data_IF_989534803638
#
_entry.id   IF_989534803638
#
_cell.length_a   1.000
_cell.length_b   1.000
_cell.length_c   1.000
_cell.angle_alpha   90.00
_cell.angle_beta   90.00
_cell.angle_gamma   90.00
#
_symmetry.space_group_name_H-M   'P 1'
#
loop_
_entity.id
_entity.type
_entity.pdbx_description
1 polymer ?
#
# COMPACT_ATOMS: atom_id res chain seq x y z
N UNK A 1 -19.77 -3.46 -5.45
CA UNK A 1 -19.52 -4.66 -4.90
C UNK A 1 -19.03 -4.09 -3.97
N UNK A 2 -19.03 -4.80 -2.40
CA UNK A 2 -18.26 -3.89 -1.33
C UNK A 2 -17.16 -4.27 -0.83
N UNK A 3 -16.27 -3.20 -1.30
CA UNK A 3 -14.80 -3.52 -0.97
C UNK A 3 -14.49 -3.64 0.43
N UNK A 4 -14.33 -4.92 1.12
CA UNK A 4 -14.06 -5.76 2.15
C UNK A 4 -12.73 -5.65 2.11
N UNK A 5 -11.59 -5.24 2.83
CA UNK A 5 -10.33 -4.98 2.97
C UNK A 5 -9.97 -6.92 3.25
N UNK A 6 -9.83 -7.30 2.71
CA UNK A 6 -8.96 -9.30 2.84
C UNK A 6 -8.15 -8.82 3.82
N UNK A 7 -8.80 -9.30 4.92
CA UNK A 7 -6.71 -9.12 6.17
C UNK A 7 -6.69 -10.50 6.51
N UNK A 8 -5.31 -10.43 6.38
CA UNK A 8 -4.41 -11.74 7.20
C UNK A 8 -3.85 -11.80 8.38
N UNK A 9 -3.65 -12.88 8.90
CA UNK A 9 -2.39 -13.03 9.45
C UNK A 9 -1.11 -13.94 9.05
N UNK A 10 -0.51 -13.90 10.01
CA UNK A 10 0.45 -14.34 9.50
C UNK A 10 0.52 -15.88 9.49
N UNK A 11 1.31 -16.44 8.87
CA UNK A 11 1.19 -18.09 8.57
C UNK A 11 1.44 -18.74 9.60
N UNK A 12 0.46 -19.44 10.32
CA UNK A 12 0.71 -20.69 11.63
C UNK A 12 2.14 -21.27 10.92
N UNK A 13 3.10 -21.68 12.38
CA UNK A 13 3.78 -22.29 12.18
C UNK A 13 2.91 -23.75 12.38
N UNK A 14 3.17 -25.24 12.75
CA UNK A 14 2.29 -26.13 12.38
C UNK A 14 2.28 -26.77 13.44
N UNK A 15 2.75 -25.82 14.62
CA UNK A 15 2.72 -26.55 16.01
C UNK A 15 1.74 -26.02 16.63
N UNK A 16 0.62 -25.70 16.51
CA UNK A 16 -0.70 -25.50 16.91
C UNK A 16 -0.57 -24.99 18.29
N UNK A 17 0.36 -23.92 18.59
CA UNK A 17 0.73 -22.97 20.14
C UNK A 17 -0.08 -22.33 19.58
N UNK A 18 -0.76 -21.52 20.03
CA UNK A 18 -1.92 -20.16 19.95
C UNK A 18 -0.48 -19.07 20.83
N UNK A 19 0.20 -18.68 20.65
CA UNK A 19 0.93 -17.21 20.58
C UNK A 19 0.90 -16.35 19.46
N UNK A 20 -0.05 -15.42 18.88
CA UNK A 20 -0.10 -15.02 17.96
C UNK A 20 0.93 -13.72 17.59
N UNK A 21 1.72 -14.70 16.55
CA UNK A 21 2.35 -14.14 15.56
C UNK A 21 1.80 -12.97 15.44
N UNK A 22 2.24 -11.83 15.59
CA UNK A 22 1.96 -10.58 14.83
C UNK A 22 3.08 -10.09 13.91
N UNK A 23 2.11 -10.39 12.74
CA UNK A 23 3.06 -9.95 11.43
C UNK A 23 3.87 -8.98 11.16
N UNK A 24 4.73 -9.34 11.17
CA UNK A 24 6.30 -7.89 11.10
C UNK A 24 6.26 -7.51 10.05
N UNK A 25 6.93 -6.04 9.75
CA UNK A 25 7.70 -5.53 8.53
C UNK A 25 7.74 -6.19 7.29
N UNK A 26 8.55 -7.48 7.56
CA UNK A 26 8.93 -8.26 6.34
C UNK A 26 7.67 -9.37 6.33
N UNK A 27 6.86 -9.31 6.48
CA UNK A 27 6.02 -10.41 6.00
C UNK A 27 5.36 -9.10 5.03
N UNK A 28 4.90 -7.85 5.45
CA UNK A 28 4.36 -6.80 4.77
C UNK A 28 5.14 -6.55 3.44
N UNK A 29 6.52 -6.57 3.60
CA UNK A 29 7.02 -6.64 2.05
C UNK A 29 6.88 -7.89 1.40
N UNK A 30 6.81 -8.83 1.67
CA UNK A 30 6.73 -10.13 1.57
C UNK A 30 5.35 -10.04 -0.11
N UNK A 31 4.44 -9.91 1.27
CA UNK A 31 2.75 -9.69 0.55
C UNK A 31 3.27 -8.64 -0.20
N UNK A 32 3.48 -7.63 -0.42
CA UNK A 32 3.43 -6.35 -1.64
C UNK A 32 4.46 -6.67 -2.52
N UNK A 33 5.53 -7.67 -2.59
CA UNK A 33 6.17 -8.32 -3.54
C UNK A 33 6.22 -9.41 -4.20
N UNK A 34 4.65 -10.07 -3.47
CA UNK A 34 4.51 -11.08 -4.29
C UNK A 34 3.35 -10.80 -4.66
N UNK A 35 2.66 -9.59 -4.53
CA UNK A 35 1.33 -9.18 -5.65
C UNK A 35 1.86 -8.42 -6.41
N UNK A 36 3.09 -8.09 -6.69
CA UNK A 36 3.49 -7.25 -7.89
C UNK A 36 4.54 -8.11 -9.21
N UNK A 37 4.11 -8.19 -9.82
CA UNK A 37 4.82 -9.47 -10.78
C UNK A 37 5.64 -8.14 -11.55
N UNK A 38 6.99 -8.79 -11.99
CA UNK A 38 7.84 -7.89 -12.62
C UNK A 38 7.68 -8.40 -14.47
N UNK A 39 8.17 -7.69 -15.17
CA UNK A 39 7.99 -7.65 -16.36
C UNK A 39 8.90 -8.52 -16.84
N UNK A 40 9.52 -8.98 -18.41
CA UNK A 40 10.47 -9.43 -18.92
C UNK A 40 11.42 -8.50 -18.58
N UNK A 41 12.84 -9.00 -18.23
CA UNK A 41 14.01 -8.25 -18.27
C UNK A 41 13.48 -6.77 -17.10
N UNK A 42 12.72 -6.83 -16.54
CA UNK A 42 12.16 -5.68 -15.14
C UNK A 42 12.48 -6.69 -14.06
N UNK A 43 12.48 -5.69 -12.93
CA UNK A 43 12.41 -5.89 -11.39
C UNK A 43 11.19 -5.31 -10.40
N UNK A 44 11.16 -5.57 -9.36
CA UNK A 44 10.41 -5.00 -8.53
C UNK A 44 11.30 -4.59 -7.15
N UNK A 45 11.21 -3.09 -6.84
CA UNK A 45 11.46 -2.54 -5.59
C UNK A 45 10.27 -2.80 -4.67
N UNK A 46 10.84 -3.23 -3.51
CA UNK A 46 9.82 -2.80 -2.08
C UNK A 46 10.57 -1.90 -1.11
N UNK A 47 9.50 -1.42 -0.30
CA UNK A 47 10.27 -0.45 0.78
C UNK A 47 8.44 -0.43 1.83
N UNK A 48 9.43 -0.27 2.86
CA UNK A 48 8.52 0.57 4.49
C UNK A 48 8.35 1.56 3.36
N UNK A 49 7.16 2.73 4.06
CA UNK A 49 6.92 4.28 3.87
C UNK A 49 7.18 4.56 5.02
N UNK A 50 8.15 5.66 4.60
CA UNK A 50 8.50 6.97 6.41
C UNK A 50 8.62 7.92 5.67
N UNK A 51 8.35 8.68 6.15
CA UNK A 51 7.49 9.95 6.21
C UNK A 51 8.80 11.07 6.15
N UNK A 52 9.09 11.24 4.73
CA UNK A 52 10.89 12.40 4.74
C UNK A 52 10.51 13.09 5.41
N UNK A 53 9.36 14.32 5.71
CA UNK A 53 9.28 15.29 5.95
C UNK A 53 9.09 15.17 7.66
N UNK A 54 8.17 14.40 8.19
CA UNK A 54 8.25 14.10 9.39
C UNK A 54 9.51 14.05 9.80
N UNK A 55 10.37 13.08 9.37
CA UNK A 55 11.90 12.25 9.46
C UNK A 55 11.71 11.21 10.01
N UNK A 56 12.90 10.30 10.70
CA UNK A 56 12.53 9.43 11.40
C UNK A 56 11.88 8.87 11.76
N UNK A 57 11.42 7.79 11.79
CA UNK A 57 9.91 6.63 12.14
C UNK A 57 8.83 7.41 12.16
N UNK A 58 8.35 8.36 11.17
CA UNK A 58 6.97 8.53 11.17
C UNK A 58 7.02 7.97 9.92
N UNK A 59 6.27 6.54 10.40
CA UNK A 59 6.15 5.54 9.42
C UNK A 59 4.39 5.35 9.78
N UNK A 60 3.59 6.11 10.56
CA UNK A 60 2.33 5.84 10.62
C UNK A 60 1.32 7.11 9.50
N UNK A 61 0.31 5.83 9.20
CA UNK A 61 -0.65 6.50 7.65
C UNK A 61 -1.80 6.34 7.75
N UNK A 62 -3.01 7.41 7.72
CA UNK A 62 -4.52 6.84 7.36
C UNK A 62 -4.01 6.80 5.72
N UNK A 63 -5.30 5.51 5.43
CA UNK A 63 -5.25 5.47 4.14
C UNK A 63 -6.71 5.56 3.79
N UNK A 64 -6.92 6.48 2.70
CA UNK A 64 -7.88 7.04 2.09
C UNK A 64 -7.91 7.35 0.27
N UNK A 65 -8.62 6.99 -0.05
CA UNK A 65 -8.75 7.44 -1.60
C UNK A 65 -7.77 7.16 -2.70
N UNK A 66 -7.45 6.16 -2.01
CA UNK A 66 -6.34 5.35 -2.90
C UNK A 66 -4.83 5.60 -2.83
N UNK A 67 -4.81 5.93 -1.63
CA UNK A 67 -3.71 7.18 -0.84
C UNK A 67 -3.06 6.67 0.62
N UNK A 68 -2.08 6.93 0.87
CA UNK A 68 -1.96 7.45 2.05
C UNK A 68 -1.25 8.64 3.14
N UNK A 69 -2.11 8.79 3.50
CA UNK A 69 -1.43 10.49 4.41
C UNK A 69 -0.96 9.77 5.60
N UNK A 70 0.15 10.91 5.68
CA UNK A 70 1.11 10.41 6.91
C UNK A 70 0.41 11.47 8.09
N UNK A 71 0.13 10.39 9.38
CA UNK A 71 -0.94 10.76 10.01
C UNK A 71 -0.08 12.47 11.02
N UNK A 72 1.02 12.80 10.70
CA UNK A 72 2.25 14.22 11.30
C UNK A 72 1.92 15.19 10.28
N UNK A 73 2.04 15.01 9.04
CA UNK A 73 1.89 15.92 7.82
C UNK A 73 0.62 15.94 7.49
N UNK A 74 0.07 14.75 7.22
CA UNK A 74 -0.69 14.88 6.16
C UNK A 74 -0.37 14.59 4.42
N UNK A 75 0.79 14.62 4.03
CA UNK A 75 1.23 14.39 2.77
C UNK A 75 1.13 13.02 2.52
N UNK A 76 0.95 13.46 0.97
CA UNK A 76 0.04 11.61 0.65
C UNK A 76 1.55 10.65 0.33
N UNK A 77 1.64 10.15 0.08
CA UNK A 77 3.00 8.95 -0.19
C UNK A 77 3.18 8.78 -1.64
N UNK A 78 2.08 9.27 -2.86
CA UNK A 78 2.04 9.22 -3.81
C UNK A 78 1.82 7.79 -4.56
N UNK A 79 0.94 7.43 -4.42
CA UNK A 79 0.30 6.29 -4.76
C UNK A 79 -0.35 6.34 -6.27
N UNK A 80 -0.86 7.39 -6.52
CA UNK A 80 -1.44 7.90 -7.54
C UNK A 80 -1.19 8.14 -8.87
N UNK A 81 0.29 9.73 -8.32
CA UNK A 81 0.50 10.60 -8.89
C UNK A 81 2.48 10.51 -9.26
N UNK A 82 2.95 9.69 -8.29
CA UNK A 82 4.42 9.53 -8.17
C UNK A 82 5.02 10.46 -7.70
N UNK A 83 4.05 11.67 -7.01
CA UNK A 83 4.80 12.84 -6.93
C UNK A 83 5.63 12.94 -5.82
N UNK A 84 5.44 11.77 -4.48
CA UNK A 84 6.21 12.12 -3.13
C UNK A 84 7.27 11.11 -3.62
N UNK A 85 7.29 9.99 -4.69
CA UNK A 85 8.77 9.23 -4.48
C UNK A 85 9.72 10.26 -5.34
N UNK A 86 11.31 10.09 -4.84
CA UNK A 86 12.43 11.03 -5.29
C UNK A 86 11.78 11.53 -7.09
N UNK A 87 11.83 12.43 -7.72
CA UNK A 87 11.22 13.06 -9.13
C UNK A 87 11.48 12.63 -10.07
N UNK A 88 12.25 11.28 -9.94
CA UNK A 88 13.09 10.86 -11.05
C UNK A 88 11.89 9.98 -11.78
N UNK A 89 10.51 9.99 -11.53
CA UNK A 89 9.60 8.98 -12.52
C UNK A 89 8.74 9.43 -12.18
N UNK A 90 7.72 10.76 -13.03
CA UNK A 90 6.37 10.63 -12.96
C UNK A 90 4.91 9.47 -13.62
N UNK A 91 4.60 9.02 -12.94
CA UNK A 91 3.62 7.89 -13.08
C UNK A 91 2.09 8.61 -13.03
N UNK A 92 1.26 8.19 -13.51
CA UNK A 92 -0.25 8.54 -12.78
C UNK A 92 -0.74 7.51 -12.99
N UNK A 93 -1.60 6.50 -12.22
CA UNK A 93 -2.43 5.15 -11.73
C UNK A 93 -3.51 5.00 -13.01
N UNK A 94 -3.56 3.83 -13.91
CA UNK A 94 -4.63 3.85 -14.84
C UNK A 94 -6.00 3.38 -14.07
N UNK A 95 -6.79 3.60 -14.69
CA UNK A 95 -8.60 3.26 -14.66
C UNK A 95 -8.11 1.86 -14.55
N UNK A 96 -8.36 1.25 -13.54
CA UNK A 96 -8.52 0.00 -13.23
C UNK A 96 -9.99 -0.78 -12.88
N UNK A 97 -9.87 -1.84 -13.81
CA UNK A 97 -11.52 -2.52 -14.08
C UNK A 97 -12.13 -2.97 -12.65
N UNK A 98 -10.89 -3.74 -11.49
CA UNK A 98 -10.78 -4.10 -10.26
C UNK A 98 -10.48 -2.60 -9.58
N UNK A 99 -12.15 -2.42 -8.88
CA UNK A 99 -12.10 -1.01 -8.25
C UNK A 99 -10.85 -0.85 -7.33
N UNK A 100 -10.01 0.59 -7.86
CA UNK A 100 -9.45 0.89 -6.18
C UNK A 100 -10.66 1.59 -5.36
N UNK A 101 -9.56 1.79 -4.07
CA UNK A 101 -10.22 2.88 -3.04
C UNK A 101 -10.60 3.94 -3.74
N UNK A 102 -12.36 4.31 -3.80
CA UNK A 102 -12.28 5.54 -5.00
C UNK A 102 -11.06 6.51 -4.59
N UNK A 103 -10.60 7.53 -5.46
CA UNK A 103 -9.33 8.65 -5.70
C UNK A 103 -9.85 9.26 -5.00
N UNK A 104 -11.46 9.80 -4.59
CA UNK A 104 -11.78 10.92 -4.14
C UNK A 104 -13.49 10.95 -3.32
N UNK A 105 -13.71 11.82 -2.53
CA UNK A 105 -14.69 11.61 -1.55
C UNK A 105 -15.80 12.06 -2.46
N UNK A 106 -16.74 11.28 -3.54
CA UNK A 106 -17.39 11.30 -3.67
C UNK A 106 -18.99 12.01 -2.64
N UNK A 107 -19.80 12.66 -3.07
CA UNK A 107 -21.05 12.90 -2.26
C UNK A 107 -21.59 11.62 -1.59
N UNK A 108 -20.98 9.89 -1.64
CA UNK A 108 -21.39 9.17 -1.68
C UNK A 108 -20.65 8.54 -0.61
N UNK A 109 -18.88 9.11 -0.48
CA UNK A 109 -18.30 8.64 0.72
C UNK A 109 -18.39 8.41 2.03
N UNK A 110 -19.11 7.25 2.40
CA UNK A 110 -19.21 6.75 4.25
C UNK A 110 -17.43 6.91 4.49
N UNK A 111 -17.52 7.05 6.29
CA UNK A 111 -16.48 6.88 6.53
C UNK A 111 -16.03 5.24 7.23
N UNK A 112 -17.61 4.14 6.76
CA UNK A 112 -17.00 2.77 6.66
C UNK A 112 -16.33 2.43 5.39
N UNK A 113 -16.22 3.80 4.22
CA UNK A 113 -15.28 3.10 3.34
C UNK A 113 -13.69 3.39 3.46
N UNK A 114 -13.28 3.94 4.86
CA UNK A 114 -12.56 3.74 4.82
C UNK A 114 -11.84 2.60 5.95
N UNK A 115 -10.45 1.58 5.29
CA UNK A 115 -10.17 0.43 5.73
C UNK A 115 -9.97 0.49 7.36
N UNK A 116 -10.11 -0.20 7.93
CA UNK A 116 -10.31 -0.74 9.02
C UNK A 116 -9.28 -2.14 9.25
N UNK A 117 -8.45 -2.17 10.21
CA UNK A 117 -8.22 -3.71 10.95
C UNK A 117 -9.30 -3.79 11.84
N UNK A 118 -9.19 -5.31 11.80
CA UNK A 118 -9.95 -6.21 12.49
C UNK A 118 -9.93 -5.66 14.42
N UNK A 119 -8.76 -4.80 14.60
CA UNK A 119 -8.47 -4.54 15.85
C UNK A 119 -9.46 -2.87 15.84
N UNK A 120 -9.84 -2.45 14.85
CA UNK A 120 -10.65 -0.90 15.17
C UNK A 120 -10.05 -0.31 14.58
N UNK A 121 -8.77 -0.29 14.21
CA UNK A 121 -7.71 0.75 13.81
C UNK A 121 -7.56 1.17 12.40
N UNK A 122 -7.66 2.79 12.17
CA UNK A 122 -7.37 3.49 11.20
C UNK A 122 -6.02 3.97 10.46
N UNK A 123 -4.87 3.55 11.36
CA UNK A 123 -3.47 4.06 10.83
C UNK A 123 -2.72 2.62 11.01
N UNK A 124 -2.27 3.33 10.13
CA UNK A 124 -1.41 1.47 9.69
C UNK A 124 -0.32 2.40 9.25
N UNK A 125 1.15 1.14 9.46
CA UNK A 125 2.18 0.95 8.53
C UNK A 125 2.05 0.82 7.35
N UNK A 126 2.49 1.15 6.44
CA UNK A 126 2.28 0.86 4.93
C UNK A 126 3.49 0.53 4.28
N UNK A 127 3.36 -0.15 3.10
CA UNK A 127 4.56 -1.09 2.43
C UNK A 127 4.11 -0.68 0.93
N UNK A 128 5.15 -0.24 0.01
CA UNK A 128 4.73 -0.04 -1.21
C UNK A 128 5.92 -1.02 -2.37
N UNK A 129 5.33 -1.70 -3.01
CA UNK A 129 6.03 -2.37 -4.48
C UNK A 129 5.89 -1.63 -5.56
N UNK A 130 6.66 -1.15 -5.98
CA UNK A 130 6.94 -0.49 -7.82
C UNK A 130 7.83 -1.73 -8.48
N UNK A 131 6.65 -2.15 -10.02
CA UNK A 131 7.28 -2.88 -10.54
C UNK A 131 8.05 -1.92 -12.00
N UNK A 132 9.37 -2.38 -12.26
CA UNK A 132 10.22 -1.34 -13.30
C UNK A 132 10.21 -2.42 -14.35
N UNK A 133 9.71 -1.70 -15.46
CA UNK A 133 10.33 -2.03 -16.58
C UNK A 133 11.70 -2.33 -17.17
N UNK A 134 12.49 -3.13 -18.18
CA UNK A 134 13.64 -2.79 -18.70
C UNK A 134 14.03 -1.51 -18.83
N UNK A 135 13.07 -0.46 -19.38
CA UNK A 135 13.69 0.49 -19.98
C UNK A 135 13.79 1.91 -18.20
N UNK A 136 13.39 1.31 -17.27
CA UNK A 136 13.31 1.89 -15.74
C UNK A 136 12.07 2.79 -15.88
N UNK A 137 11.25 2.75 -16.44
CA UNK A 137 9.77 3.42 -16.29
C UNK A 137 9.04 2.07 -15.37
N UNK A 138 8.40 2.58 -14.37
CA UNK A 138 7.02 1.95 -13.94
C UNK A 138 6.22 1.78 -14.31
N UNK A 139 5.69 0.24 -14.30
CA UNK A 139 4.47 -0.29 -15.00
C UNK A 139 3.27 -0.77 -13.89
N UNK A 140 3.45 -0.59 -12.74
CA UNK A 140 2.78 -1.07 -11.81
C UNK A 140 3.16 -0.99 -10.19
N UNK A 141 2.19 -0.91 -9.39
CA UNK A 141 1.95 -0.50 -7.95
C UNK A 141 1.07 -1.39 -7.03
N UNK A 142 1.92 -2.14 -5.73
CA UNK A 142 1.21 -2.64 -4.97
C UNK A 142 1.47 -2.03 -3.83
N UNK A 143 0.33 -1.87 -2.72
CA UNK A 143 0.96 -1.05 -1.44
C UNK A 143 -0.27 -2.44 -0.55
N UNK A 144 0.78 -2.51 0.80
CA UNK A 144 0.20 -3.46 1.78
C UNK A 144 -0.02 -2.49 3.11
N UNK A 145 -1.24 -2.62 3.70
CA UNK A 145 -1.34 -1.87 4.93
C UNK A 145 -1.20 -2.94 6.14
N UNK A 146 -0.58 -2.38 7.36
CA UNK A 146 -0.38 -3.09 8.45
C UNK A 146 -0.91 -2.68 9.51
N UNK A 147 -1.76 -3.32 10.22
CA UNK A 147 -1.95 -2.36 11.79
C UNK A 147 -1.16 -2.56 12.84
N UNK A 148 -0.85 -1.55 13.39
CA UNK A 148 0.45 -1.78 14.47
C UNK A 148 -0.03 -2.52 16.09
N UNK A 149 -1.28 -1.82 15.99
CA UNK A 149 -2.12 -3.00 17.21
C UNK A 149 -1.66 -4.49 17.24
N UNK A 150 -2.83 -5.24 16.20
CA UNK A 150 -2.73 -6.59 15.98
C UNK A 150 -1.98 -6.76 14.72
N UNK A 151 -0.85 -6.60 14.30
CA UNK A 151 0.00 -7.41 13.12
C UNK A 151 -1.29 -7.36 12.02
N UNK A 152 -2.34 -7.50 12.10
CA UNK A 152 -3.46 -7.51 10.62
C UNK A 152 -2.81 -7.12 9.05
N UNK A 153 -2.31 -7.93 8.43
CA UNK A 153 -1.98 -7.13 6.74
C UNK A 153 -3.28 -7.47 6.09
N UNK A 154 -3.21 -6.43 4.89
CA UNK A 154 -3.96 -6.91 3.91
C UNK A 154 -3.28 -6.07 2.53
N UNK A 155 -3.78 -5.90 1.38
CA UNK A 155 -3.54 -5.41 0.19
C UNK A 155 -4.86 -4.60 -0.03
N UNK A 156 -4.30 -2.96 0.28
CA UNK A 156 -5.16 -1.77 -0.45
C UNK A 156 -4.79 -1.40 -1.96
N UNK A 157 -3.57 -1.73 -2.45
CA UNK A 157 -3.79 -1.80 -3.49
C UNK A 157 -2.93 -3.21 -4.28
N UNK A 158 -3.59 -3.89 -5.05
CA UNK A 158 -3.16 -4.97 -5.57
C UNK A 158 -2.79 -4.94 -7.35
N UNK A 159 -1.36 -5.14 -7.46
CA UNK A 159 -0.89 -4.96 -8.81
C UNK A 159 -1.70 -3.85 -10.11
N UNK A 160 -1.84 -2.48 -9.46
CA UNK A 160 -2.40 -1.98 -10.10
C UNK A 160 -1.64 -1.18 -11.53
N UNK A 161 -1.85 -0.88 -12.52
CA UNK A 161 -1.29 -0.46 -13.72
C UNK A 161 -0.84 1.15 -13.47
N UNK A 162 0.17 1.29 -13.84
CA UNK A 162 0.47 3.07 -13.84
C UNK A 162 0.89 2.96 -15.54
N UNK A 163 0.20 4.68 -16.24
CA UNK A 163 1.06 4.84 -17.10
C UNK A 163 1.99 5.97 -17.41
N UNK A 164 3.09 6.02 -17.87
CA UNK A 164 4.40 6.85 -17.92
C UNK A 164 4.01 8.33 -17.32
N UNK A 165 3.98 9.16 -16.90
CA UNK A 165 3.62 10.92 -16.78
C UNK A 165 4.29 11.66 -17.91
N UNK A 166 3.72 12.88 -18.09
CA UNK A 166 4.67 13.74 -19.05
C UNK A 166 5.63 14.19 -18.52
N UNK A 167 7.17 14.16 -18.47
CA UNK A 167 8.18 15.06 -18.23
C UNK A 167 7.92 16.60 -18.57
#
# INVERSE_FOLDING_TARGET
MEHEAVWTYGVYGTDGTAGQASTGPEDMLRMVRGATPAEPGGHVEARVAECALCGAGADEFEAAKGECFCVGCCIPVGITDGDVHPPAYPWTLEPSEAPLPPASPGPDFEPSDLPRCPAGHEVFQTAIALAFARDGAVRGISVALRCPEDGALCLYVDNARVAPGDT
#
